data_IF_809019549282
#
_entry.id   IF_809019549282
#
_cell.length_a   1.000
_cell.length_b   1.000
_cell.length_c   1.000
_cell.angle_alpha   90.00
_cell.angle_beta   90.00
_cell.angle_gamma   90.00
#
_symmetry.space_group_name_H-M   'P 1'
#
loop_
_entity.id
_entity.type
_entity.pdbx_description
1 polymer ?
#
# COMPACT_ATOMS: atom_id res chain seq x y z
N UNK A 1 -4.03 27.35 2.94
CA UNK A 1 -4.00 27.94 4.06
C UNK A 1 -4.35 27.08 5.54
N UNK A 2 -3.32 26.01 5.57
CA UNK A 2 -3.59 25.08 6.46
C UNK A 2 -3.26 25.21 8.04
N UNK A 3 -3.93 25.23 8.90
CA UNK A 3 -3.91 25.14 10.69
C UNK A 3 -2.69 24.76 10.90
N UNK A 4 -2.18 25.58 11.94
CA UNK A 4 -0.82 25.18 12.41
C UNK A 4 -0.77 23.72 13.03
N UNK A 5 -0.04 22.93 12.78
CA UNK A 5 -0.17 21.56 12.69
C UNK A 5 0.39 21.47 14.59
N UNK A 6 -0.56 21.08 15.62
CA UNK A 6 -0.21 20.90 16.96
C UNK A 6 0.65 20.28 17.16
N UNK A 7 1.75 20.75 17.63
CA UNK A 7 3.53 20.47 17.85
C UNK A 7 3.22 19.21 18.54
N UNK A 8 2.31 18.75 19.22
CA UNK A 8 2.71 17.42 20.32
C UNK A 8 1.75 16.24 18.95
N UNK A 9 0.85 16.58 17.89
CA UNK A 9 0.48 15.68 17.01
C UNK A 9 1.33 15.23 16.03
N UNK A 10 2.32 16.10 15.81
CA UNK A 10 3.51 16.17 14.98
C UNK A 10 4.43 15.20 15.39
N UNK A 11 4.86 15.12 17.24
CA UNK A 11 5.54 13.76 17.53
C UNK A 11 5.15 12.85 17.18
N UNK A 12 3.83 12.41 17.36
CA UNK A 12 3.31 11.03 17.86
C UNK A 12 3.24 10.90 15.83
N UNK A 13 2.88 11.50 15.08
CA UNK A 13 3.07 11.22 13.49
C UNK A 13 4.23 11.37 13.26
N UNK A 14 5.09 11.27 13.49
CA UNK A 14 6.98 11.45 13.38
C UNK A 14 7.58 9.95 14.11
N UNK A 15 6.98 9.87 15.33
CA UNK A 15 6.76 8.22 16.32
C UNK A 15 5.73 6.99 15.36
N UNK A 16 5.14 7.36 15.10
CA UNK A 16 4.24 6.40 13.47
C UNK A 16 4.88 6.45 12.66
N UNK A 17 5.56 7.27 12.06
CA UNK A 17 6.32 7.20 10.83
C UNK A 17 7.36 5.99 11.21
N UNK A 18 7.80 6.19 11.74
CA UNK A 18 9.45 5.88 12.37
C UNK A 18 9.08 4.47 12.91
N UNK A 19 8.34 4.25 13.43
CA UNK A 19 7.70 2.73 13.75
C UNK A 19 7.57 2.01 12.02
N UNK A 20 6.67 2.79 11.44
CA UNK A 20 5.94 1.91 9.72
C UNK A 20 7.34 1.55 9.26
N UNK A 21 8.03 2.96 9.33
CA UNK A 21 9.53 2.28 8.36
C UNK A 21 10.21 1.60 9.06
N UNK A 22 10.20 0.90 10.12
CA UNK A 22 10.64 -0.21 11.01
C UNK A 22 10.08 -1.74 10.30
N UNK A 23 9.03 -1.47 10.29
CA UNK A 23 8.10 -2.38 10.32
C UNK A 23 8.07 -2.87 8.63
N UNK A 24 8.55 -2.16 7.86
CA UNK A 24 8.17 -2.07 6.40
C UNK A 24 9.43 -2.80 6.38
N UNK A 25 11.10 -2.92 6.59
CA UNK A 25 11.98 -3.46 6.22
C UNK A 25 11.71 -5.19 6.45
N UNK A 26 10.41 -5.50 7.12
CA UNK A 26 10.72 -6.85 7.25
C UNK A 26 9.34 -7.30 6.78
N UNK A 27 8.22 -6.74 6.53
CA UNK A 27 7.45 -7.07 6.25
C UNK A 27 6.83 -7.44 4.57
N UNK A 28 6.42 -8.68 4.59
CA UNK A 28 5.87 -9.61 3.35
C UNK A 28 4.96 -8.80 2.28
N UNK A 29 4.73 -9.03 0.98
CA UNK A 29 3.73 -9.00 0.31
C UNK A 29 2.45 -9.41 0.42
N UNK A 30 1.77 -8.32 1.22
CA UNK A 30 -0.19 -9.01 1.10
C UNK A 30 -0.82 -8.03 1.24
N UNK A 31 -2.06 -7.79 1.08
CA UNK A 31 -3.22 -7.09 0.73
C UNK A 31 -2.81 -5.92 1.98
N UNK A 32 -2.98 -6.55 2.87
CA UNK A 32 -2.58 -5.23 4.48
C UNK A 32 -1.84 -5.05 3.90
N UNK A 33 -0.34 -5.08 4.00
CA UNK A 33 0.65 -4.50 3.39
C UNK A 33 0.76 -3.53 2.75
N UNK A 34 0.06 -4.30 1.69
CA UNK A 34 -0.13 -3.14 0.32
C UNK A 34 -1.04 -1.76 0.70
N UNK A 35 -2.05 -2.16 1.34
CA UNK A 35 -2.81 -0.75 1.86
C UNK A 35 -2.14 -0.20 2.79
N UNK A 36 -1.76 -0.81 3.42
CA UNK A 36 -0.46 0.40 4.49
C UNK A 36 0.01 0.93 4.02
N UNK A 37 1.11 0.69 2.84
CA UNK A 37 1.64 1.31 2.01
C UNK A 37 1.20 2.67 1.07
N UNK A 38 -0.19 2.37 0.70
CA UNK A 38 -0.73 3.17 0.17
C UNK A 38 -1.34 4.89 1.50
N UNK A 39 -1.72 4.24 2.74
CA UNK A 39 -1.74 4.61 3.64
C UNK A 39 -0.84 5.66 4.14
N UNK A 40 0.53 5.40 3.92
CA UNK A 40 1.81 5.64 4.12
C UNK A 40 1.94 6.70 3.32
N UNK A 41 1.99 6.75 2.22
CA UNK A 41 2.36 7.21 0.83
C UNK A 41 1.38 8.78 0.97
N UNK A 42 -0.08 8.34 1.19
CA UNK A 42 -0.85 9.60 1.84
C UNK A 42 -0.70 10.30 2.76
N UNK A 43 -0.52 9.74 3.97
CA UNK A 43 0.56 10.32 5.12
C UNK A 43 1.86 11.12 4.92
N UNK A 44 2.49 10.85 4.18
CA UNK A 44 3.54 11.54 3.66
C UNK A 44 3.37 12.60 2.90
N UNK A 45 2.65 12.69 2.01
CA UNK A 45 2.18 13.53 1.00
C UNK A 45 1.61 14.96 2.09
N UNK A 46 1.35 15.04 2.90
CA UNK A 46 0.45 15.64 4.07
C UNK A 46 1.85 16.93 4.71
N UNK A 47 3.02 15.71 4.88
CA UNK A 47 4.08 16.23 4.97
C UNK A 47 5.44 16.97 3.90
N UNK A 48 5.04 17.01 3.20
CA UNK A 48 5.64 17.25 1.87
C UNK A 48 7.01 16.91 1.22
N UNK A 49 7.01 15.60 2.01
CA UNK A 49 8.07 14.26 1.44
C UNK A 49 7.90 13.26 0.55
N UNK A 50 7.75 14.33 -0.80
CA UNK A 50 7.28 13.47 -2.29
C UNK A 50 7.63 12.70 -2.90
N UNK A 51 9.24 12.42 -2.29
CA UNK A 51 10.13 11.64 -2.67
C UNK A 51 9.66 10.31 -2.17
N UNK A 52 8.89 10.15 -0.70
CA UNK A 52 9.21 8.88 0.10
C UNK A 52 8.01 8.67 -0.75
N UNK A 53 6.47 9.63 -0.85
CA UNK A 53 5.49 9.15 -1.28
C UNK A 53 5.12 8.78 -2.45
N UNK A 54 6.15 8.73 -3.61
CA UNK A 54 6.34 8.05 -4.85
C UNK A 54 6.94 6.46 -4.61
N UNK A 55 8.17 6.56 -3.82
CA UNK A 55 8.47 5.23 -3.27
C UNK A 55 7.26 4.30 -2.94
N UNK A 56 6.52 4.44 -1.67
CA UNK A 56 5.57 3.59 -1.17
C UNK A 56 4.25 3.19 -1.97
N UNK A 57 4.00 4.40 -2.69
CA UNK A 57 3.36 4.00 -4.00
C UNK A 57 3.30 3.32 -5.00
N UNK A 58 5.26 3.24 -5.68
CA UNK A 58 5.14 2.62 -6.51
C UNK A 58 5.85 0.81 -5.56
N UNK A 59 5.90 0.75 -4.40
CA UNK A 59 6.49 -0.47 -3.75
C UNK A 59 4.84 -1.28 -3.62
N UNK A 60 3.69 -0.57 -3.45
CA UNK A 60 2.29 -0.93 -3.15
C UNK A 60 2.15 -1.42 -4.60
N UNK A 61 2.26 -0.69 -5.74
CA UNK A 61 1.65 -1.36 -6.93
C UNK A 61 2.46 -2.78 -7.52
N UNK A 62 3.83 -2.96 -7.17
CA UNK A 62 4.80 -3.90 -7.59
C UNK A 62 4.20 -5.28 -5.89
N UNK A 63 3.82 -4.79 -4.97
CA UNK A 63 3.24 -6.09 -4.60
C UNK A 63 1.93 -6.56 -4.95
N UNK A 64 1.07 -5.63 -5.54
CA UNK A 64 -0.15 -6.26 -6.23
C UNK A 64 0.04 -6.95 -7.66
N UNK A 65 1.32 -6.89 -8.19
CA UNK A 65 1.80 -7.14 -9.47
C UNK A 65 1.81 -8.89 -8.84
N UNK A 66 3.04 -9.08 -7.06
CA UNK A 66 3.25 -10.47 -6.93
C UNK A 66 1.86 -11.36 -6.58
N UNK A 67 1.52 -10.48 -5.69
CA UNK A 67 -0.26 -11.14 -5.60
C UNK A 67 -1.29 -11.70 -6.37
N UNK A 68 -0.75 -11.22 -8.03
CA UNK A 68 -1.19 -11.43 -9.05
C UNK A 68 -2.66 -10.52 -9.13
N UNK A 69 -2.69 -9.52 -8.50
CA UNK A 69 -3.84 -8.52 -8.79
C UNK A 69 -3.97 -7.79 -9.56
N UNK A 70 -2.96 -7.24 -10.07
CA UNK A 70 -2.62 -6.27 -11.34
C UNK A 70 -1.66 -7.51 -12.05
N UNK A 71 -2.53 -7.62 -13.35
CA UNK A 71 -2.23 -8.29 -14.76
C UNK A 71 -0.44 -7.50 -15.43
N UNK A 72 0.73 -7.98 -15.71
CA UNK A 72 1.63 -7.87 -16.78
C UNK A 72 1.49 -8.63 -17.76
N UNK A 73 1.66 -8.03 -18.76
CA UNK A 73 1.66 -8.79 -19.89
C UNK A 73 3.19 -9.58 -20.42
N UNK A 74 4.03 -9.87 -19.29
CA UNK A 74 5.64 -10.11 -19.39
C UNK A 74 6.00 -11.07 -18.90
N UNK A 75 4.62 -12.31 -18.91
CA UNK A 75 5.01 -13.86 -18.54
C UNK A 75 4.17 -14.26 -18.40
N UNK A 76 4.17 -16.12 -18.04
CA UNK A 76 3.75 -16.67 -18.29
C UNK A 76 2.30 -16.75 -17.20
N UNK A 77 1.22 -16.50 -17.63
CA UNK A 77 0.02 -16.48 -16.95
C UNK A 77 -0.14 -17.43 -15.50
N UNK A 78 0.05 -16.86 -14.07
CA UNK A 78 -0.57 -17.54 -13.15
C UNK A 78 -1.44 -16.91 -12.82
N UNK A 79 -2.31 -17.10 -13.35
CA UNK A 79 -3.79 -16.79 -12.83
C UNK A 79 -4.06 -17.15 -11.19
N UNK A 80 -3.45 -16.41 -10.20
CA UNK A 80 -4.09 -17.01 -9.03
C UNK A 80 -5.14 -17.14 -8.92
N UNK A 81 -6.18 -16.59 -9.37
CA UNK A 81 -7.65 -17.20 -10.31
C UNK A 81 -7.93 -18.39 -10.69
N UNK A 82 -6.85 -19.45 -10.85
CA UNK A 82 -6.68 -20.36 -11.48
C UNK A 82 -6.60 -21.31 -10.61
N UNK A 83 -6.01 -20.96 -9.47
CA UNK A 83 -5.39 -22.07 -8.65
C UNK A 83 -7.52 -22.26 -7.72
N UNK A 84 -7.69 -23.02 -8.09
CA UNK A 84 -9.27 -23.34 -7.33
C UNK A 84 -9.22 -23.61 -6.22
N UNK A 85 -8.97 -22.47 -5.39
CA UNK A 85 -9.03 -22.28 -4.11
C UNK A 85 -9.95 -21.84 -3.88
N UNK A 86 -11.13 -21.74 -2.91
CA UNK A 86 -12.69 -21.54 -2.49
C UNK A 86 -12.18 -20.08 -1.57
N UNK A 87 -12.00 -18.83 -2.28
CA UNK A 87 -11.50 -17.55 -1.76
C UNK A 87 -12.91 -17.03 -1.14
N UNK A 88 -13.15 -17.11 0.20
CA UNK A 88 -14.18 -16.02 1.01
C UNK A 88 -14.30 -15.16 0.56
N UNK A 89 -15.62 -14.27 0.30
CA UNK A 89 -16.02 -13.59 -0.26
C UNK A 89 -15.80 -12.13 0.57
N UNK A 90 -15.55 -12.31 1.60
CA UNK A 90 -14.96 -11.61 2.35
C UNK A 90 -13.41 -11.42 2.20
N UNK A 91 -12.82 -12.19 1.94
CA UNK A 91 -10.92 -12.32 1.35
C UNK A 91 -11.28 -11.38 -0.33
N UNK A 92 -12.07 -11.83 -1.08
CA UNK A 92 -12.22 -11.21 -2.23
C UNK A 92 -12.76 -10.06 -2.30
N UNK A 93 -13.43 -9.18 -1.15
CA UNK A 93 -13.58 -8.27 -0.86
C UNK A 93 -12.90 -6.89 -0.62
N UNK A 94 -12.08 -7.34 0.08
CA UNK A 94 -10.59 -6.88 0.77
C UNK A 94 -9.95 -6.68 -0.27
N UNK A 95 -9.39 -7.88 -0.84
CA UNK A 95 -8.39 -7.72 -2.20
C UNK A 95 -8.35 -6.98 -3.53
N UNK A 96 -10.18 -6.80 -3.66
CA UNK A 96 -10.54 -5.52 -4.44
C UNK A 96 -10.66 -4.65 -4.12
N UNK A 97 -10.35 -4.49 -3.01
CA UNK A 97 -10.49 -2.82 -2.33
C UNK A 97 -8.84 -2.52 -1.97
N UNK A 98 -7.89 -3.07 -1.72
CA UNK A 98 -6.66 -3.30 -1.82
C UNK A 98 -6.15 -3.08 -2.59
N UNK A 99 -6.50 -3.25 -4.06
CA UNK A 99 -6.59 -3.08 -5.78
C UNK A 99 -6.73 -1.96 -6.10
N UNK A 100 -7.67 -1.95 -5.66
CA UNK A 100 -8.77 -0.57 -6.38
C UNK A 100 -8.00 0.91 -5.61
N UNK A 101 -7.81 0.57 -4.41
CA UNK A 101 -6.75 1.94 -3.83
C UNK A 101 -5.13 2.24 -4.51
N UNK A 102 -4.65 0.69 -4.59
CA UNK A 102 -3.52 1.20 -5.17
C UNK A 102 -3.62 1.92 -6.88
N UNK A 103 -4.41 1.00 -7.35
CA UNK A 103 -4.37 1.61 -8.44
C UNK A 103 -4.97 3.61 -8.63
N UNK A 104 -5.98 3.87 -7.89
CA UNK A 104 -6.67 4.93 -7.62
C UNK A 104 -5.54 5.81 -7.49
N UNK A 105 -4.69 5.46 -6.55
CA UNK A 105 -3.39 6.35 -6.21
C UNK A 105 -1.91 6.27 -6.75
N UNK A 106 -1.50 5.19 -8.05
CA UNK A 106 -0.40 5.23 -8.57
C UNK A 106 -0.83 5.73 -9.94
N UNK A 107 -1.89 5.93 -10.50
CA UNK A 107 -2.41 6.75 -11.99
C UNK A 107 -2.57 8.29 -12.17
#
# INVERSE_FOLDING_TARGET
>A
MYSAFDENAMQHATGFLQSAEQLWMTQQSSCLSMAGAVLLSISLMGNGKDHAVLRYATDALEMGRQLGLFHDNTGPSGNVYESGADISGDELRARSYAAWGVFNWNV
#
